data_IF_017042223369
#
_entry.id   IF_017042223369
#
_cell.length_a   1.000
_cell.length_b   1.000
_cell.length_c   1.000
_cell.angle_alpha   90.00
_cell.angle_beta   90.00
_cell.angle_gamma   90.00
#
_symmetry.space_group_name_H-M   'P 1'
#
loop_
_entity.id
_entity.type
_entity.pdbx_description
1 polymer ?
#
# COMPACT_ATOMS: atom_id res chain seq x y z
N UNK A 1 4.33 17.56 7.22
CA UNK A 1 5.01 17.30 6.36
C UNK A 1 5.19 16.15 5.58
N UNK A 2 5.20 15.64 4.60
CA UNK A 2 4.94 15.00 3.90
C UNK A 2 6.26 14.36 3.64
N UNK A 3 6.71 12.94 4.09
CA UNK A 3 8.20 12.99 3.94
C UNK A 3 8.33 11.91 2.57
N UNK A 4 7.39 11.82 1.86
CA UNK A 4 7.41 10.98 1.00
C UNK A 4 8.17 11.35 -0.17
N UNK A 5 7.99 12.60 -0.63
CA UNK A 5 8.76 13.09 -1.79
C UNK A 5 9.93 13.24 -1.44
N UNK A 6 10.64 13.44 -0.46
CA UNK A 6 11.95 13.47 0.06
C UNK A 6 12.38 12.30 0.12
N UNK A 7 12.03 11.55 0.77
CA UNK A 7 12.42 10.09 0.96
C UNK A 7 12.71 9.34 -0.21
N UNK A 8 11.54 8.84 -1.15
CA UNK A 8 11.53 7.93 -2.01
C UNK A 8 11.32 8.84 -3.09
N UNK A 9 12.09 8.48 -4.45
CA UNK A 9 11.29 8.79 -5.48
C UNK A 9 10.19 8.14 -6.22
N UNK A 10 9.57 8.63 -7.32
CA UNK A 10 8.38 8.20 -7.59
C UNK A 10 9.11 6.35 -8.39
N UNK A 11 10.42 6.52 -8.85
CA UNK A 11 10.60 5.39 -9.76
C UNK A 11 11.06 4.36 -8.44
N UNK A 12 11.34 4.92 -7.24
CA UNK A 12 11.86 3.93 -6.26
C UNK A 12 10.65 2.89 -5.64
N UNK A 13 9.26 4.23 -5.68
CA UNK A 13 8.27 3.28 -5.11
C UNK A 13 7.58 2.28 -5.68
N UNK A 14 7.73 2.76 -7.29
CA UNK A 14 7.35 1.61 -7.78
C UNK A 14 8.08 0.10 -7.92
N UNK A 15 9.40 0.66 -8.09
CA UNK A 15 10.15 -0.71 -8.19
C UNK A 15 10.20 -1.77 -6.58
N UNK A 16 10.19 -0.88 -6.06
CA UNK A 16 10.15 -1.52 -4.40
C UNK A 16 8.57 -2.29 -4.05
N UNK A 17 7.66 -1.76 -4.83
CA UNK A 17 6.16 -2.22 -4.42
C UNK A 17 5.89 -3.43 -5.45
N UNK A 18 5.09 -4.14 -5.79
CA UNK A 18 4.62 -5.51 -6.04
C UNK A 18 4.09 -5.53 -7.35
N UNK A 19 4.04 -3.72 -7.73
CA UNK A 19 2.81 -3.39 -8.82
C UNK A 19 3.93 -3.28 -9.72
N UNK A 20 3.51 -3.88 -11.36
CA UNK A 20 4.32 -3.18 -12.65
C UNK A 20 4.28 -1.94 -12.36
N UNK A 21 5.89 -1.62 -13.23
CA UNK A 21 6.54 -0.33 -13.87
C UNK A 21 5.05 0.23 -14.35
N UNK A 22 4.37 -0.07 -15.45
CA UNK A 22 4.15 0.55 -16.02
C UNK A 22 2.39 1.26 -15.31
N UNK A 23 1.63 0.13 -14.84
CA UNK A 23 0.49 0.69 -13.85
C UNK A 23 1.11 1.52 -12.88
N UNK A 24 1.78 1.46 -11.72
CA UNK A 24 2.55 2.56 -10.99
C UNK A 24 2.26 3.60 -11.71
N UNK A 25 3.00 3.94 -13.25
CA UNK A 25 3.32 5.27 -13.50
C UNK A 25 2.10 5.64 -14.11
N UNK A 26 0.90 4.77 -14.04
CA UNK A 26 -0.70 5.57 -14.78
C UNK A 26 -1.51 5.55 -13.31
N UNK A 27 -1.06 5.31 -12.14
CA UNK A 27 -1.40 5.37 -10.70
C UNK A 27 -0.94 7.20 -10.98
N UNK A 28 0.59 7.49 -10.56
CA UNK A 28 1.16 8.45 -10.32
C UNK A 28 1.09 9.57 -11.35
N UNK A 29 0.72 9.34 -12.69
CA UNK A 29 0.14 9.89 -13.86
C UNK A 29 -1.28 10.40 -13.74
N UNK A 30 -1.95 9.91 -12.98
CA UNK A 30 -3.72 10.32 -13.14
C UNK A 30 -4.43 9.57 -14.08
N UNK A 31 -3.28 8.92 -15.03
CA UNK A 31 -3.95 7.75 -16.07
C UNK A 31 -4.88 6.84 -15.99
N UNK A 32 -4.78 6.73 -14.69
CA UNK A 32 -5.38 5.31 -14.27
C UNK A 32 -7.00 5.75 -13.24
N UNK A 33 -7.62 6.35 -13.16
CA UNK A 33 -8.90 6.83 -12.44
C UNK A 33 -9.04 6.10 -11.35
N UNK A 34 -9.57 4.91 -10.94
CA UNK A 34 -9.83 4.08 -10.52
C UNK A 34 -9.11 2.92 -9.70
N UNK A 35 -7.32 3.29 -9.65
CA UNK A 35 -6.61 2.02 -8.81
C UNK A 35 -7.61 1.45 -7.81
N UNK A 36 -6.95 -0.29 -7.47
CA UNK A 36 -7.83 -0.84 -6.82
C UNK A 36 -7.04 -0.52 -5.33
N UNK A 37 -7.54 -0.33 -3.81
CA UNK A 37 -7.32 -0.46 -2.79
C UNK A 37 -5.80 -1.31 -2.70
N UNK A 38 -5.75 -2.46 -3.21
CA UNK A 38 -4.90 -3.31 -2.58
C UNK A 38 -3.76 -3.07 -3.48
N UNK A 39 -3.77 -2.02 -4.61
CA UNK A 39 -2.64 -1.38 -5.55
C UNK A 39 -1.95 -0.50 -4.85
N UNK A 40 -2.60 0.43 -4.12
CA UNK A 40 -2.49 1.79 -3.40
C UNK A 40 -1.81 0.85 -2.17
N UNK A 41 -2.07 -0.07 -1.43
CA UNK A 41 -1.38 -0.81 -0.74
C UNK A 41 0.34 -0.89 -0.61
N UNK A 42 -0.19 -1.85 -2.13
CA UNK A 42 1.45 -2.10 -2.41
C UNK A 42 2.62 -0.76 -2.66
N UNK A 43 1.95 0.04 -2.97
CA UNK A 43 2.73 1.32 -2.63
C UNK A 43 3.09 1.63 -1.55
N UNK A 44 2.21 1.96 -0.50
CA UNK A 44 2.43 2.01 0.97
C UNK A 44 3.56 1.45 1.07
N UNK A 45 3.66 0.01 1.01
CA UNK A 45 4.86 -0.63 1.22
C UNK A 45 6.01 -0.37 0.73
N UNK A 46 5.93 0.16 -0.70
CA UNK A 46 6.93 0.20 -1.44
C UNK A 46 7.86 1.24 -1.11
N UNK A 47 7.04 2.22 -0.86
CA UNK A 47 7.41 3.63 -0.15
C UNK A 47 7.60 3.62 1.20
N UNK A 48 7.55 2.76 2.14
CA UNK A 48 7.78 2.75 3.52
C UNK A 48 7.31 3.92 4.35
N UNK A 49 5.72 4.08 3.70
CA UNK A 49 4.94 5.43 4.66
C UNK A 49 4.67 5.00 6.02
N UNK A 50 4.46 5.79 6.94
CA UNK A 50 4.01 5.78 8.26
C UNK A 50 2.42 5.58 8.03
N UNK A 51 2.02 5.22 9.02
CA UNK A 51 0.35 4.96 9.59
C UNK A 51 -0.56 6.34 8.90
N UNK A 52 0.12 7.56 8.88
CA UNK A 52 -0.64 8.49 9.14
C UNK A 52 -0.83 9.18 6.88
N UNK A 53 1.01 8.86 6.32
CA UNK A 53 0.90 9.06 5.25
C UNK A 53 0.01 8.04 4.31
N UNK A 54 -0.27 6.73 4.81
CA UNK A 54 -0.66 5.66 3.99
C UNK A 54 -2.39 5.93 4.09
N UNK A 55 -2.86 6.68 5.43
CA UNK A 55 -3.86 6.99 5.53
C UNK A 55 -4.77 7.83 4.67
N UNK A 56 -3.35 8.41 4.46
CA UNK A 56 -3.61 10.08 3.20
C UNK A 56 -4.13 10.07 1.82
N UNK A 57 -3.05 8.69 1.82
CA UNK A 57 -2.84 8.06 0.36
C UNK A 57 -3.91 7.41 -0.40
N UNK A 58 -4.18 6.52 0.72
CA UNK A 58 -5.25 5.83 0.33
C UNK A 58 -6.66 6.94 0.08
N UNK A 59 -6.73 7.87 1.00
CA UNK A 59 -8.20 8.69 1.06
C UNK A 59 -7.38 9.26 -0.23
N UNK A 60 -6.54 10.16 -0.85
CA UNK A 60 -6.20 10.91 -1.96
C UNK A 60 -6.63 9.54 -3.45
N UNK A 61 -6.42 8.73 -3.31
CA UNK A 61 -6.67 7.82 -4.24
C UNK A 61 -8.00 7.20 -4.22
N UNK A 62 -8.51 7.76 -3.48
CA UNK A 62 -10.37 7.54 -3.37
C UNK A 62 -10.62 6.55 -3.64
N UNK A 63 -9.80 5.82 -2.49
CA UNK A 63 -10.61 4.04 -1.83
C UNK A 63 -10.32 4.54 -0.32
N UNK A 64 -11.02 3.34 0.32
CA UNK A 64 -10.87 3.31 1.76
C UNK A 64 -9.79 3.34 2.37
N UNK A 65 -9.49 4.12 3.99
CA UNK A 65 -8.91 4.27 4.45
C UNK A 65 -8.88 2.98 5.18
N UNK A 66 -7.70 2.59 5.86
CA UNK A 66 -8.06 1.39 6.94
C UNK A 66 -8.48 1.66 8.37
N UNK A 67 -9.04 0.47 8.62
CA UNK A 67 -9.92 0.76 9.98
C UNK A 67 -10.08 -0.46 10.90
N UNK A 68 -9.70 -0.04 12.00
CA UNK A 68 -8.71 -1.49 13.01
C UNK A 68 -10.27 -2.46 13.35
N UNK A 69 -11.23 -1.67 13.34
CA UNK A 69 -12.50 -2.65 13.43
C UNK A 69 -12.30 -4.10 12.20
N UNK A 70 -12.10 -3.87 11.01
CA UNK A 70 -12.00 -4.87 10.08
C UNK A 70 -10.65 -5.90 9.91
N UNK A 71 -11.20 -6.89 10.32
CA UNK A 71 -9.86 -8.05 10.55
C UNK A 71 -9.17 -7.85 9.71
N UNK A 72 -8.94 -7.63 8.61
CA UNK A 72 -7.77 -7.75 7.09
C UNK A 72 -7.57 -6.18 7.54
N UNK A 73 -7.83 -4.89 7.47
CA UNK A 73 -6.80 -3.83 7.43
C UNK A 73 -6.70 -4.06 9.51
N UNK A 74 -7.39 -4.56 10.08
CA UNK A 74 -5.93 -4.51 11.28
C UNK A 74 -5.00 -4.95 11.28
N UNK A 75 -4.96 -6.30 10.37
CA UNK A 75 -3.56 -6.94 10.46
C UNK A 75 -2.35 -5.84 9.75
N UNK A 76 -2.79 -5.46 8.40
CA UNK A 76 -2.01 -4.54 8.04
C UNK A 76 -1.47 -3.31 8.73
N UNK A 77 -2.77 -2.51 9.27
CA UNK A 77 -2.37 -1.93 10.29
C UNK A 77 -1.22 -2.18 11.28
N UNK A 78 -1.28 -3.12 11.38
CA UNK A 78 -0.08 -3.98 12.30
C UNK A 78 0.94 -3.85 11.65
N UNK A 79 1.29 -4.35 10.54
CA UNK A 79 2.56 -4.25 9.52
C UNK A 79 2.90 -2.80 9.16
N UNK A 80 2.05 -2.69 9.38
CA UNK A 80 2.70 -1.03 8.88
C UNK A 80 3.42 -0.25 10.00
N UNK A 81 2.38 -0.46 11.53
CA UNK A 81 3.14 0.52 12.71
C UNK A 81 4.48 -0.50 12.89
N UNK A 82 4.65 -2.04 12.47
CA UNK A 82 5.69 -2.70 12.83
C UNK A 82 6.87 -2.45 11.77
N UNK A 83 6.58 -1.76 10.75
CA UNK A 83 7.42 -1.64 9.77
C UNK A 83 7.55 -2.88 8.93
N UNK A 84 6.74 -3.75 8.75
CA UNK A 84 7.44 -4.92 7.90
C UNK A 84 7.01 -4.73 6.56
N UNK A 85 7.99 -6.01 6.02
CA UNK A 85 7.27 -5.78 4.25
C UNK A 85 6.24 -6.47 4.17
N UNK A 86 5.79 -5.85 2.69
CA UNK A 86 4.51 -6.56 2.27
C UNK A 86 4.62 -7.76 2.17
N UNK A 87 5.83 -8.78 2.12
CA UNK A 87 5.60 -9.85 1.80
C UNK A 87 4.91 -10.60 3.39
N UNK A 88 5.75 -9.91 4.52
CA UNK A 88 5.64 -10.54 5.66
C UNK A 88 4.20 -9.96 6.03
N UNK A 89 3.68 -9.07 5.85
CA UNK A 89 2.02 -8.70 5.51
C UNK A 89 1.35 -9.68 5.18
N UNK A 90 1.97 -10.13 3.92
CA UNK A 90 0.82 -11.09 3.40
C UNK A 90 1.14 -12.88 3.95
N UNK A 91 2.15 -13.03 4.76
CA UNK A 91 2.24 -14.22 5.32
C UNK A 91 1.12 -13.86 6.92
N UNK A 92 1.24 -13.43 6.91
CA UNK A 92 -0.09 -12.83 8.08
C UNK A 92 -1.48 -12.79 7.48
N UNK A 93 -1.26 -12.12 6.51
CA UNK A 93 -3.00 -12.15 6.18
C UNK A 93 -3.13 -13.75 5.98
N UNK A 94 -2.53 -14.50 4.94
CA UNK A 94 -2.34 -15.88 4.61
C UNK A 94 -2.59 -16.61 5.81
N UNK A 95 -1.98 -16.78 7.22
CA UNK A 95 -2.23 -17.23 8.11
C UNK A 95 -3.17 -16.94 9.53
N UNK A 96 -4.10 -16.16 8.92
CA UNK A 96 -4.65 -15.40 9.61
C UNK A 96 -6.49 -15.95 8.88
N UNK A 97 -6.31 -16.23 7.30
CA UNK A 97 -7.72 -16.66 6.81
C UNK A 97 -8.21 -15.42 6.11
N UNK A 98 -6.84 -13.76 6.20
CA UNK A 98 -7.69 -13.19 5.27
C UNK A 98 -6.89 -13.00 3.40
N UNK A 99 -7.66 -12.30 2.87
CA UNK A 99 -7.10 -12.29 2.07
C UNK A 99 -5.91 -11.26 1.54
N UNK A 100 -4.81 -11.98 0.86
CA UNK A 100 -3.87 -11.61 0.20
C UNK A 100 -3.57 -10.08 -0.02
N UNK A 101 -2.47 -9.19 -0.08
CA UNK A 101 -2.04 -7.68 -0.38
C UNK A 101 -1.87 -7.95 -2.30
N UNK A 102 -0.26 -8.80 -2.19
CA UNK A 102 -0.64 -9.23 -3.73
C UNK A 102 -1.11 -10.69 -4.32
N UNK A 103 -1.99 -9.78 -5.40
CA UNK A 103 -2.50 -10.42 -5.67
C UNK A 103 -2.22 -11.09 -7.15
N UNK A 104 -2.38 -12.72 -7.38
CA UNK A 104 -1.38 -13.18 -7.90
C UNK A 104 -2.05 -14.04 -9.40
N UNK A 105 -3.71 -13.77 -9.27
CA UNK A 105 -4.55 -14.08 -10.74
C UNK A 105 -3.84 -13.18 -12.03
#
# INVERSE_FOLDING_TARGET
MLSIGRLISKNEAINNSAISQIYGYQIFSGKRPNPSRDKILQLIFGMSLNLEDSQRLLKLAGVSELYPRIKRDSIILFAINKGLTIEKCDELLFELGEKTIINKD
#
